data_IF_410437863898
#
_entry.id   IF_410437863898
#
_cell.length_a   1.000
_cell.length_b   1.000
_cell.length_c   1.000
_cell.angle_alpha   90.00
_cell.angle_beta   90.00
_cell.angle_gamma   90.00
#
_symmetry.space_group_name_H-M   'P 1'
#
loop_
_entity.id
_entity.type
_entity.pdbx_description
1 polymer ?
#
# COMPACT_ATOMS: atom_id res chain seq x y z
N UNK A 1 -1.56 -5.74 6.50
CA UNK A 1 -0.17 -5.87 6.22
C UNK A 1 0.48 -6.25 7.92
N UNK A 2 0.09 -5.77 8.87
CA UNK A 2 0.82 -5.97 10.15
C UNK A 2 0.39 -7.06 10.72
N UNK A 3 -1.22 -8.02 10.64
CA UNK A 3 -1.56 -9.15 11.00
C UNK A 3 -0.80 -10.15 10.36
N UNK A 4 -0.90 -10.05 9.12
CA UNK A 4 -0.08 -10.84 8.41
C UNK A 4 1.37 -11.14 8.75
N UNK A 5 2.25 -9.96 9.03
CA UNK A 5 3.59 -9.94 8.94
C UNK A 5 3.75 -10.83 10.96
N UNK A 6 3.05 -10.16 11.75
CA UNK A 6 3.19 -10.83 12.24
C UNK A 6 2.88 -12.71 12.98
N UNK A 7 1.90 -12.70 11.48
CA UNK A 7 1.79 -14.39 11.39
C UNK A 7 2.67 -15.27 10.75
N UNK A 8 3.56 -14.68 9.62
CA UNK A 8 4.65 -15.08 9.13
C UNK A 8 5.94 -14.98 10.13
N UNK A 9 6.02 -14.10 11.01
CA UNK A 9 6.89 -13.56 11.93
C UNK A 9 6.87 -14.88 12.94
N UNK A 10 5.79 -15.34 13.07
CA UNK A 10 5.28 -16.59 14.55
C UNK A 10 5.95 -17.81 13.48
N UNK A 11 6.32 -18.10 12.20
CA UNK A 11 6.57 -19.43 11.70
C UNK A 11 7.92 -18.61 11.39
N UNK A 12 8.95 -17.98 12.07
CA UNK A 12 10.48 -17.91 12.01
C UNK A 12 10.55 -17.53 10.65
N UNK A 13 9.47 -16.61 9.87
CA UNK A 13 10.30 -16.03 8.91
C UNK A 13 10.32 -14.60 8.88
N UNK A 14 11.75 -14.09 8.77
CA UNK A 14 12.53 -12.63 8.67
C UNK A 14 11.63 -11.60 7.96
N UNK A 15 10.35 -10.73 8.41
CA UNK A 15 9.48 -9.74 7.90
C UNK A 15 9.51 -8.45 8.17
N UNK A 16 9.87 -7.96 7.33
CA UNK A 16 9.31 -6.05 7.44
C UNK A 16 8.04 -5.67 7.07
N UNK A 17 7.58 -5.14 7.61
CA UNK A 17 6.42 -4.16 7.12
C UNK A 17 6.95 -2.40 7.07
N UNK A 18 7.37 -2.03 5.93
CA UNK A 18 7.13 -0.83 5.64
C UNK A 18 5.53 -0.18 5.02
N UNK A 19 5.21 0.78 6.33
CA UNK A 19 4.37 1.01 6.97
C UNK A 19 4.33 2.65 5.66
N UNK A 20 3.74 2.97 4.81
CA UNK A 20 3.66 3.99 4.20
C UNK A 20 3.34 5.58 4.86
N UNK A 21 2.63 5.69 6.19
CA UNK A 21 2.69 6.51 6.76
C UNK A 21 4.10 6.94 7.60
N UNK A 22 4.39 6.21 8.35
CA UNK A 22 5.46 5.93 8.95
C UNK A 22 7.05 6.09 8.38
N UNK A 23 6.84 5.56 7.14
CA UNK A 23 8.57 5.78 6.62
C UNK A 23 7.96 7.47 5.74
N UNK A 24 7.19 8.16 5.29
CA UNK A 24 6.85 9.19 4.94
C UNK A 24 7.15 10.47 6.40
N UNK A 25 6.85 10.17 7.50
CA UNK A 25 7.44 10.84 8.37
C UNK A 25 9.00 10.56 8.61
N UNK A 26 9.73 10.04 8.21
CA UNK A 26 11.12 9.55 8.45
C UNK A 26 11.98 9.71 7.27
N UNK A 27 11.63 8.80 6.17
CA UNK A 27 12.27 8.80 5.12
C UNK A 27 12.43 9.81 3.75
N UNK A 28 11.13 10.22 3.80
CA UNK A 28 10.26 10.86 2.95
C UNK A 28 9.65 12.26 3.41
N UNK A 29 9.98 12.74 4.54
CA UNK A 29 9.74 14.23 5.53
C UNK A 29 9.76 15.68 4.02
N UNK A 30 10.50 15.30 2.90
CA UNK A 30 10.81 16.46 1.99
C UNK A 30 9.73 16.36 0.83
N UNK A 31 9.13 15.26 1.03
CA UNK A 31 7.97 14.96 -0.14
C UNK A 31 6.49 15.53 -0.09
N UNK A 32 6.07 16.22 -0.66
CA UNK A 32 4.28 16.39 -0.31
C UNK A 32 3.50 15.46 -0.84
N UNK A 33 2.02 16.14 -1.55
CA UNK A 33 1.60 15.14 -2.11
C UNK A 33 0.74 15.28 -3.45
N UNK A 34 1.86 16.03 -4.09
CA UNK A 34 1.96 16.07 -5.51
C UNK A 34 1.86 14.59 -6.19
N UNK A 35 1.74 14.70 -7.91
CA UNK A 35 1.99 13.14 -8.41
C UNK A 35 3.77 12.48 -8.13
N UNK A 36 4.20 13.69 -8.64
CA UNK A 36 5.68 13.13 -8.77
C UNK A 36 6.19 13.03 -7.25
N UNK A 37 5.46 13.65 -6.34
CA UNK A 37 6.15 13.41 -4.94
C UNK A 37 5.50 11.59 -4.17
N UNK A 38 4.16 11.66 -5.03
CA UNK A 38 3.82 9.89 -4.66
C UNK A 38 4.73 9.07 -5.37
N UNK A 39 5.17 9.50 -6.33
CA UNK A 39 5.76 8.67 -7.61
C UNK A 39 7.31 8.20 -6.60
N UNK A 40 7.69 9.35 -6.05
CA UNK A 40 9.08 9.22 -5.82
C UNK A 40 9.36 8.63 -4.39
N UNK A 41 8.12 8.93 -3.48
CA UNK A 41 7.86 8.15 -2.64
C UNK A 41 7.98 6.51 -2.63
N UNK A 42 7.00 6.38 -3.64
CA UNK A 42 6.98 4.69 -3.80
C UNK A 42 8.32 4.30 -3.96
N UNK A 43 9.17 4.74 -4.96
CA UNK A 43 10.18 4.61 -5.48
C UNK A 43 11.27 4.49 -4.25
N UNK A 44 11.31 4.99 -3.24
CA UNK A 44 12.00 5.43 -2.27
C UNK A 44 11.83 3.88 -1.44
N UNK A 45 10.40 3.66 -1.20
CA UNK A 45 10.31 2.29 -0.78
C UNK A 45 10.58 1.33 -1.13
N UNK A 46 10.11 1.33 -2.52
CA UNK A 46 10.20 0.10 -3.05
C UNK A 46 11.86 -0.08 -2.93
N UNK A 47 13.12 0.53 -3.31
CA UNK A 47 14.08 0.73 -2.67
C UNK A 47 14.65 -0.09 -1.60
N UNK A 48 14.11 0.52 -0.48
CA UNK A 48 14.35 -0.11 0.84
C UNK A 48 13.67 -1.53 0.76
N UNK A 49 11.98 -2.10 0.20
CA UNK A 49 12.05 -3.08 0.14
C UNK A 49 13.21 -4.30 -0.40
N UNK A 50 13.84 -3.75 -1.56
CA UNK A 50 14.69 -4.49 -2.29
C UNK A 50 16.37 -4.78 -1.94
N UNK A 51 16.32 -3.94 -0.99
CA UNK A 51 17.66 -3.89 0.21
C UNK A 51 17.62 -5.23 1.04
N UNK A 52 16.09 -4.78 1.39
CA UNK A 52 15.74 -5.97 2.53
C UNK A 52 15.52 -7.94 2.06
N UNK A 53 15.01 -7.66 0.46
CA UNK A 53 15.16 -8.80 0.41
C UNK A 53 16.40 -9.33 -0.49
N UNK A 54 17.27 -8.69 -0.61
CA UNK A 54 18.70 -9.10 -1.06
C UNK A 54 19.14 -10.24 0.51
N UNK A 55 18.69 -9.69 1.92
CA UNK A 55 19.05 -10.36 3.02
C UNK A 55 18.22 -11.26 3.50
N UNK A 56 17.09 -11.67 2.32
CA UNK A 56 16.23 -12.85 3.16
C UNK A 56 15.26 -12.60 3.75
N UNK A 57 15.29 -11.01 3.61
CA UNK A 57 13.52 -10.33 4.59
C UNK A 57 12.19 -10.23 3.81
N UNK A 58 11.29 -10.51 3.99
CA UNK A 58 10.03 -10.83 3.49
C UNK A 58 9.78 -9.54 4.02
N UNK A 59 9.00 -8.35 2.44
CA UNK A 59 8.86 -6.96 2.77
C UNK A 59 7.66 -6.70 2.10
N UNK A 60 6.68 -6.37 3.39
CA UNK A 60 5.34 -6.12 2.77
C UNK A 60 4.97 -4.46 2.67
N UNK A 61 5.13 -3.88 1.88
CA UNK A 61 4.47 -2.35 1.82
C UNK A 61 3.13 -2.44 1.65
N UNK A 62 3.01 -1.53 2.45
CA UNK A 62 1.68 -0.71 2.42
C UNK A 62 1.75 0.44 2.26
N UNK A 63 1.27 0.86 0.94
CA UNK A 63 1.40 1.91 0.55
C UNK A 63 0.11 2.27 -0.21
N UNK A 64 -0.30 3.30 -1.03
CA UNK A 64 -1.71 4.00 -1.78
C UNK A 64 -1.06 2.89 -3.06
N UNK A 65 0.12 3.64 -3.56
CA UNK A 65 0.75 3.16 -4.69
C UNK A 65 -0.67 3.73 -5.69
N UNK A 66 -1.36 4.70 -5.99
CA UNK A 66 -1.95 5.58 -6.90
C UNK A 66 -1.98 4.81 -8.75
N UNK A 67 -0.61 5.03 -8.72
CA UNK A 67 -0.38 5.01 -10.52
C UNK A 67 0.22 3.92 -10.77
N UNK A 68 -0.08 3.33 -12.05
CA UNK A 68 -0.25 2.01 -12.90
C UNK A 68 1.31 2.54 -13.35
N UNK A 69 2.24 3.55 -13.86
CA UNK A 69 3.36 3.36 -13.94
C UNK A 69 4.62 3.32 -13.10
N UNK A 70 3.72 3.52 -11.67
CA UNK A 70 4.73 3.52 -10.57
C UNK A 70 4.88 1.85 -10.50
N UNK A 71 3.40 1.53 -10.29
CA UNK A 71 3.46 0.18 -9.89
C UNK A 71 4.05 -0.69 -11.35
N UNK A 72 4.66 -0.95 -12.61
CA UNK A 72 5.55 -0.74 -13.78
C UNK A 72 6.34 -0.82 -13.27
N UNK A 73 7.11 0.48 -12.79
CA UNK A 73 8.29 0.97 -12.37
C UNK A 73 9.16 0.06 -11.30
N UNK A 74 8.05 -0.14 -10.39
CA UNK A 74 8.71 -1.59 -9.27
C UNK A 74 8.99 -2.27 -9.50
N UNK A 75 7.72 -2.99 -10.71
CA UNK A 75 8.09 -4.49 -11.22
C UNK A 75 9.34 -4.78 -12.05
N UNK A 76 9.84 -3.39 -12.21
CA UNK A 76 10.70 -4.04 -13.20
C UNK A 76 12.48 -3.26 -12.45
N UNK A 77 12.25 -2.56 -11.43
CA UNK A 77 13.36 -2.64 -10.57
C UNK A 77 13.88 -3.01 -9.63
N UNK A 78 12.30 -3.68 -8.86
CA UNK A 78 12.13 -4.70 -8.14
C UNK A 78 12.05 -5.72 -8.27
N UNK A 79 13.29 -7.01 -8.37
CA UNK A 79 12.95 -8.34 -8.63
C UNK A 79 11.83 -8.79 -7.44
N UNK A 80 11.36 -10.00 -7.92
CA UNK A 80 10.41 -10.91 -7.20
C UNK A 80 9.19 -9.81 -6.74
N UNK A 81 9.18 -8.56 -6.78
CA UNK A 81 8.10 -7.96 -6.20
C UNK A 81 6.75 -8.52 -7.01
N UNK A 82 5.41 -8.68 -5.81
CA UNK A 82 4.59 -8.86 -5.74
C UNK A 82 2.82 -7.88 -5.28
N UNK A 83 2.39 -7.73 -6.75
CA UNK A 83 1.29 -6.53 -6.54
C UNK A 83 0.05 -7.43 -5.96
N UNK A 84 -0.12 -6.67 -4.76
CA UNK A 84 -1.59 -7.00 -3.87
C UNK A 84 -2.03 -5.68 -3.98
N UNK A 85 -3.79 -6.07 -4.54
CA UNK A 85 -4.37 -5.17 -4.51
C UNK A 85 -5.59 -5.57 -3.77
N UNK A 86 -5.48 -4.06 -2.92
CA UNK A 86 -6.53 -4.12 -1.62
C UNK A 86 -7.72 -3.80 -2.52
N UNK A 87 -8.33 -4.14 -2.95
CA UNK A 87 -9.92 -3.79 -3.37
C UNK A 87 -10.81 -3.59 -1.90
N UNK A 88 -11.85 -2.65 -2.49
CA UNK A 88 -12.66 -1.71 -1.49
C UNK A 88 -13.89 -0.53 -2.28
N UNK A 89 -15.13 -1.16 -2.24
CA UNK A 89 -16.01 0.11 -2.48
C UNK A 89 -15.92 1.24 -2.17
N UNK A 90 -15.95 2.80 -3.10
CA UNK A 90 -15.49 3.66 -2.40
C UNK A 90 -16.88 4.12 -1.55
N UNK A 91 -18.03 4.04 -1.41
CA UNK A 91 -18.99 3.74 -0.52
C UNK A 91 -18.67 3.31 0.90
N UNK A 92 -18.04 1.97 0.87
CA UNK A 92 -17.82 1.64 1.92
C UNK A 92 -16.56 2.03 2.56
N UNK A 93 -15.39 2.47 1.83
CA UNK A 93 -14.54 3.72 2.29
C UNK A 93 -15.03 4.85 2.30
N UNK A 94 -15.63 5.54 2.32
CA UNK A 94 -16.32 6.79 2.93
C UNK A 94 -17.22 6.43 4.23
N UNK A 95 -17.70 5.11 4.36
CA UNK A 95 -18.28 4.97 6.00
C UNK A 95 -17.16 4.58 6.53
N UNK A 96 -15.96 3.67 6.23
CA UNK A 96 -15.21 3.71 7.09
C UNK A 96 -14.41 4.62 7.52
N UNK A 97 -13.59 5.37 7.28
CA UNK A 97 -12.90 6.88 7.04
C UNK A 97 -12.52 7.48 8.46
N UNK A 98 -11.68 6.29 8.88
CA UNK A 98 -10.98 5.95 10.41
C UNK A 98 -10.55 7.14 10.48
N UNK A 99 -9.73 7.64 9.44
CA UNK A 99 -8.80 9.44 10.11
C UNK A 99 -10.08 10.35 9.58
N UNK A 100 -11.06 10.89 9.24
CA UNK A 100 -11.80 11.49 9.03
C UNK A 100 -11.30 12.23 7.78
N UNK A 101 -10.45 11.44 6.74
CA UNK A 101 -9.95 12.51 5.28
C UNK A 101 -11.04 12.22 4.19
N UNK A 102 -12.07 11.26 3.86
CA UNK A 102 -13.10 11.28 3.27
C UNK A 102 -13.66 12.92 3.67
N UNK A 103 -14.23 12.77 4.41
CA UNK A 103 -15.20 13.96 5.03
C UNK A 103 -14.38 15.36 4.59
N UNK A 104 -13.40 15.55 5.06
CA UNK A 104 -12.42 16.53 4.77
C UNK A 104 -12.12 16.76 3.81
N UNK A 105 -11.64 15.87 2.28
CA UNK A 105 -11.59 15.94 0.99
C UNK A 105 -12.89 16.47 -0.38
N UNK A 106 -14.01 16.10 1.22
CA UNK A 106 -15.29 16.45 0.57
C UNK A 106 -15.85 18.10 0.87
N UNK A 107 -14.82 18.66 1.92
CA UNK A 107 -15.00 20.09 2.17
C UNK A 107 -15.02 21.31 1.03
N UNK A 108 -16.20 22.26 1.20
CA UNK A 108 -16.03 23.17 0.19
C UNK A 108 -14.58 23.94 -0.27
N UNK A 109 -14.30 24.54 -1.61
CA UNK A 109 -12.88 24.81 -1.88
C UNK A 109 -12.62 26.15 -0.82
N UNK A 110 -11.87 26.41 -0.29
CA UNK A 110 -11.69 27.34 0.76
C UNK A 110 -11.34 26.88 2.19
N UNK A 111 -12.34 26.15 2.56
CA UNK A 111 -12.33 25.35 4.00
C UNK A 111 -10.91 25.11 4.19
N UNK A 112 -10.39 25.43 5.41
CA UNK A 112 -9.38 25.65 6.22
C UNK A 112 -8.80 23.69 6.35
N UNK A 113 -9.37 23.26 6.75
CA UNK A 113 -9.47 21.63 6.73
C UNK A 113 -9.84 20.81 5.70
N UNK A 114 -10.01 21.26 4.79
CA UNK A 114 -10.15 21.14 3.51
C UNK A 114 -8.57 19.87 2.84
N UNK A 115 -8.77 18.77 2.84
CA UNK A 115 -8.21 17.75 1.95
C UNK A 115 -7.92 18.02 0.37
N UNK A 116 -6.74 18.90 0.00
CA UNK A 116 -6.61 18.77 -1.59
C UNK A 116 -5.95 17.40 -2.00
N UNK A 117 -6.06 16.91 -3.72
CA UNK A 117 -5.41 15.68 -4.10
C UNK A 117 -4.90 14.53 -3.06
N UNK A 118 -6.62 14.22 -2.73
CA UNK A 118 -7.00 12.95 -2.31
C UNK A 118 -7.34 12.17 -3.21
N UNK A 119 -6.27 11.18 -3.55
CA UNK A 119 -6.49 9.89 -3.86
C UNK A 119 -7.81 9.23 -4.02
N UNK A 120 -8.36 9.17 -5.06
CA UNK A 120 -9.88 8.35 -5.42
C UNK A 120 -10.44 9.50 -5.46
N UNK A 121 -10.90 10.77 -4.75
CA UNK A 121 -11.54 11.73 -4.74
C UNK A 121 -11.14 12.99 -5.69
N UNK A 122 -10.33 13.77 -5.33
CA UNK A 122 -9.93 14.74 -6.29
C UNK A 122 -8.39 14.59 -7.13
N UNK A 123 -7.18 13.27 -6.64
CA UNK A 123 -6.25 12.54 -7.55
C UNK A 123 -6.52 11.41 -7.96
N UNK A 124 -6.52 11.20 -9.19
CA UNK A 124 -6.95 9.66 -9.64
C UNK A 124 -6.37 8.92 -9.01
N UNK A 125 -6.78 7.42 -8.89
CA UNK A 125 -6.11 5.89 -8.99
C UNK A 125 -6.59 5.36 -10.04
N UNK A 126 -5.38 4.57 -10.66
CA UNK A 126 -5.76 3.75 -11.52
C UNK A 126 -5.85 2.73 -10.60
N UNK A 127 -7.06 1.65 -11.32
CA UNK A 127 -7.03 0.06 -10.91
C UNK A 127 -6.18 -0.78 -11.55
N UNK A 128 -5.48 -1.50 -10.08
CA UNK A 128 -4.15 -2.42 -11.08
C UNK A 128 -4.81 -3.44 -11.72
N UNK A 129 -3.90 -3.09 -13.24
CA UNK A 129 -4.14 -4.05 -14.60
C UNK A 129 -3.88 -5.79 -14.68
N UNK A 130 -2.96 -5.78 -13.40
CA UNK A 130 -2.14 -7.14 -13.51
C UNK A 130 -1.58 -7.08 -11.75
N UNK A 131 -2.53 -7.40 -11.08
CA UNK A 131 -2.44 -8.00 -9.61
C UNK A 131 -2.42 -8.82 -9.19
N UNK A 132 -1.06 -9.32 -8.65
CA UNK A 132 -0.80 -11.00 -8.82
C UNK A 132 -1.72 -11.53 -7.19
N UNK A 133 -2.64 -10.99 -6.52
CA UNK A 133 -3.38 -11.30 -5.61
C UNK A 133 -4.62 -9.92 -5.38
N UNK A 134 -5.64 -10.17 -5.22
CA UNK A 134 -6.84 -9.07 -5.18
C UNK A 134 -7.37 -9.53 -3.77
N UNK A 135 -7.51 -9.13 -3.15
CA UNK A 135 -8.33 -8.74 -1.79
C UNK A 135 -9.49 -7.94 -1.28
N UNK A 136 -10.49 -8.34 -1.51
CA UNK A 136 -11.98 -7.67 -1.43
C UNK A 136 -12.63 -7.36 0.05
N UNK A 137 -12.20 -6.72 0.53
CA UNK A 137 -12.55 -5.84 2.11
C UNK A 137 -13.94 -5.78 2.27
N UNK A 138 -14.51 -5.47 1.40
CA UNK A 138 -15.93 -5.17 1.68
C UNK A 138 -16.73 -6.64 1.52
N UNK A 139 -16.01 -7.59 1.04
CA UNK A 139 -16.98 -8.85 0.54
C UNK A 139 -16.07 -10.02 1.90
N UNK A 140 -15.24 -10.26 2.33
CA UNK A 140 -14.90 -11.04 3.16
C UNK A 140 -14.31 -10.28 4.79
N UNK A 141 -14.55 -11.02 5.67
CA UNK A 141 -13.44 -10.71 7.05
C UNK A 141 -12.10 -10.72 6.91
N UNK A 142 -11.65 -9.45 8.01
CA UNK A 142 -10.14 -9.26 8.03
C UNK A 142 -9.39 -10.31 8.62
N UNK A 143 -9.95 -11.77 8.93
CA UNK A 143 -9.13 -12.48 9.05
C UNK A 143 -8.91 -13.68 8.18
N UNK A 144 -9.81 -13.33 6.80
CA UNK A 144 -9.69 -14.28 5.77
C UNK A 144 -8.61 -13.37 4.61
N UNK A 145 -9.06 -12.16 4.60
CA UNK A 145 -8.05 -11.68 3.98
C UNK A 145 -6.73 -11.46 4.57
N UNK A 146 -6.15 -11.59 5.52
CA UNK A 146 -5.39 -11.46 6.25
C UNK A 146 -4.99 -13.19 5.84
N UNK A 147 -5.29 -14.43 6.13
CA UNK A 147 -4.80 -15.51 5.61
C UNK A 147 -4.60 -16.01 4.09
N UNK A 148 -5.62 -14.61 3.52
CA UNK A 148 -5.23 -14.91 2.25
C UNK A 148 -3.79 -14.88 1.75
N UNK A 149 -3.55 -13.18 2.10
CA UNK A 149 -1.74 -12.53 2.09
C UNK A 149 -0.86 -13.55 2.80
N UNK A 150 -1.44 -14.44 3.68
CA UNK A 150 -0.40 -15.32 4.43
C UNK A 150 0.08 -16.35 3.79
N UNK A 151 -0.74 -17.26 3.23
CA UNK A 151 -0.74 -18.44 2.26
C UNK A 151 0.13 -17.63 0.46
N UNK A 152 -0.57 -16.53 0.02
CA UNK A 152 -0.34 -16.32 -1.08
C UNK A 152 1.80 -15.91 -0.90
N UNK A 153 1.70 -14.88 0.27
CA UNK A 153 3.23 -15.19 0.55
C UNK A 153 4.23 -16.14 0.96
N UNK A 154 3.93 -17.55 1.43
CA UNK A 154 3.82 -18.03 2.04
C UNK A 154 4.45 -19.53 0.43
N UNK A 155 3.29 -19.47 -0.24
CA UNK A 155 3.48 -19.29 -1.89
C UNK A 155 5.03 -18.69 -2.67
N UNK A 156 4.90 -17.70 -2.25
CA UNK A 156 5.87 -17.15 -3.16
C UNK A 156 7.79 -17.49 -2.64
N UNK A 157 7.61 -17.99 -1.48
CA UNK A 157 9.11 -17.84 -0.84
C UNK A 157 9.28 -19.43 -0.73
N UNK A 158 8.41 -19.94 -0.75
CA UNK A 158 8.89 -21.51 -0.35
C UNK A 158 8.58 -22.14 -1.97
N UNK A 159 8.92 -21.59 -3.00
CA UNK A 159 8.71 -22.45 -4.04
C UNK A 159 10.47 -22.04 -5.11
#
# INVERSE_FOLDING_TARGET
ARAAGKRLQARGIKVEVIDGDEYRNNLCKDLGFSREDREENIKRLSFVGKVLGRNNVVCIMSAINPYNSTRTHVRTTTPHSKLVYISCGLEELKRRDTKGLYQRAELPDGDPNKVYNFTGISDPFDTPTRPDLVITTDQELESESVSKLEKFILKQIGG
#
